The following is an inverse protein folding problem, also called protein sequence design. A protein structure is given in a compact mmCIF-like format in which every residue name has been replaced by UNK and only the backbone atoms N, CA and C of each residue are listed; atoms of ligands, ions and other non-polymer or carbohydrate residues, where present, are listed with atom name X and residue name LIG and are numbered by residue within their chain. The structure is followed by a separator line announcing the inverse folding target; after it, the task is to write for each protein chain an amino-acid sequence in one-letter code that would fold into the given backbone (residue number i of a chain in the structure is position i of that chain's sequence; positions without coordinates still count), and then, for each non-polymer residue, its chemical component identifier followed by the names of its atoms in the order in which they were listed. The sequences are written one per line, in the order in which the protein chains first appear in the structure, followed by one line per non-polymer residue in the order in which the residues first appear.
data_IF_078315963835
#
_entry.id   IF_078315963835
#
_cell.length_a   1.000
_cell.length_b   1.000
_cell.length_c   1.000
_cell.angle_alpha   90.00
_cell.angle_beta   90.00
_cell.angle_gamma   90.00
#
_symmetry.space_group_name_H-M   'P 1'
#
loop_
_entity.id
_entity.type
_entity.pdbx_description
1 polymer ?
#
# COMPACT_ATOMS: atom_id res chain seq x y z
N UNK A 1 -0.33 11.60 -2.51
CA UNK A 1 -1.33 12.01 -1.37
C UNK A 1 -1.44 10.21 -0.96
N UNK A 2 -1.93 9.42 -1.85
CA UNK A 2 -2.47 7.82 -1.71
C UNK A 2 -2.08 7.22 -0.32
N UNK A 3 -0.34 7.53 -0.40
CA UNK A 3 0.57 6.99 0.68
C UNK A 3 -0.15 7.98 2.27
N UNK A 4 -0.20 8.73 2.11
CA UNK A 4 -0.37 9.65 3.29
C UNK A 4 -1.99 9.50 3.45
N UNK A 5 -2.77 9.10 2.91
CA UNK A 5 -4.08 8.70 2.88
C UNK A 5 -4.14 7.23 3.85
N UNK A 6 -3.41 6.73 3.29
CA UNK A 6 -3.40 5.14 3.93
C UNK A 6 -2.37 5.13 5.60
N UNK A 7 -1.59 5.97 6.09
CA UNK A 7 -1.21 6.58 6.59
C UNK A 7 -2.07 7.07 7.75
N UNK A 8 -2.96 7.72 6.74
CA UNK A 8 -3.82 8.16 8.47
C UNK A 8 -5.03 7.50 8.74
N UNK A 9 -5.34 6.74 7.66
CA UNK A 9 -6.22 5.80 7.74
C UNK A 9 -6.30 4.99 8.77
N UNK A 10 -4.91 3.81 8.71
CA UNK A 10 -4.06 2.88 9.62
C UNK A 10 -4.20 4.01 10.97
N UNK A 11 -3.44 5.67 11.34
CA UNK A 11 -3.43 6.03 12.20
C UNK A 11 -4.90 6.39 13.13
N UNK A 12 -5.61 6.71 12.60
CA UNK A 12 -6.94 6.60 13.28
C UNK A 12 -7.60 5.12 13.50
N UNK A 13 -7.38 4.26 12.83
CA UNK A 13 -8.00 3.10 13.23
C UNK A 13 -6.96 2.13 14.32
N UNK A 14 -5.71 2.41 14.48
CA UNK A 14 -4.84 1.78 15.50
C UNK A 14 -5.07 2.48 16.93
N UNK A 15 -5.48 3.91 16.74
CA UNK A 15 -5.08 5.03 18.23
C UNK A 15 -7.05 4.22 18.44
N UNK A 16 -8.54 4.43 17.85
CA UNK A 16 -9.43 4.24 18.13
C UNK A 16 -9.23 2.45 18.66
N UNK A 17 -8.43 1.18 17.81
CA UNK A 17 -8.64 0.36 18.46
C UNK A 17 -7.93 -0.15 19.94
N UNK A 18 -6.75 0.82 19.97
CA UNK A 18 -6.09 0.73 21.29
C UNK A 18 -7.14 1.44 22.55
N UNK A 19 -7.59 2.28 21.88
CA UNK A 19 -8.92 2.42 23.56
C UNK A 19 -9.86 1.54 23.43
N UNK A 20 -10.39 0.57 22.95
CA UNK A 20 -10.96 -0.45 23.05
C UNK A 20 -9.81 -1.67 23.91
N UNK A 21 -8.36 -1.67 23.63
CA UNK A 21 -7.92 -2.52 24.07
C UNK A 21 -6.20 -1.92 24.40
N UNK A 22 -5.96 -1.49 25.76
CA UNK A 22 -5.00 -0.94 25.77
C UNK A 22 -3.80 -1.70 25.85
N UNK A 23 -4.01 -2.96 25.94
CA UNK A 23 -2.69 -3.61 25.90
C UNK A 23 -1.77 -3.54 24.87
N UNK A 24 -2.25 -3.39 23.52
CA UNK A 24 -1.42 -3.27 22.42
C UNK A 24 -0.37 -2.73 22.57
N UNK A 25 1.05 -3.81 21.62
CA UNK A 25 2.12 -3.55 21.79
C UNK A 25 2.05 -2.50 20.52
N UNK A 26 3.10 -1.33 20.22
CA UNK A 26 4.21 -1.44 20.77
C UNK A 26 3.78 -0.46 22.38
N UNK A 27 2.84 0.17 22.84
CA UNK A 27 2.57 1.53 23.60
C UNK A 27 2.72 1.37 24.66
N UNK A 28 2.46 0.10 25.37
CA UNK A 28 2.93 -0.72 26.80
C UNK A 28 4.27 -0.72 27.04
N UNK A 29 5.10 -1.33 25.70
CA UNK A 29 6.89 -1.48 26.04
C UNK A 29 7.09 -0.31 26.06
N UNK A 30 6.80 0.38 25.38
CA UNK A 30 7.67 2.06 25.32
C UNK A 30 7.32 3.12 26.71
N UNK A 31 6.28 2.27 26.93
CA UNK A 31 5.85 3.39 28.47
C UNK A 31 6.63 2.97 29.45
N UNK A 32 6.43 1.32 29.17
CA UNK A 32 7.39 0.43 30.69
C UNK A 32 9.22 0.56 30.42
N UNK A 33 9.26 0.93 29.31
CA UNK A 33 11.32 1.54 28.87
C UNK A 33 11.14 3.07 29.14
N UNK A 34 10.57 3.77 29.69
CA UNK A 34 10.41 5.15 30.00
C UNK A 34 10.38 5.40 31.55
N UNK A 35 9.82 4.19 32.20
CA UNK A 35 9.61 4.52 33.55
C UNK A 35 8.94 5.12 33.89
N UNK A 36 7.57 5.37 33.21
CA UNK A 36 6.77 6.73 33.68
C UNK A 36 5.55 6.10 34.42
N UNK A 37 5.35 6.80 35.71
CA UNK A 37 4.40 6.10 36.68
C UNK A 37 3.17 6.08 35.75
N UNK A 38 2.25 5.03 35.61
CA UNK A 38 0.76 4.82 35.36
C UNK A 38 -0.41 6.08 35.77
N UNK A 39 -1.10 6.90 35.16
CA UNK A 39 -1.68 7.96 35.80
C UNK A 39 -2.96 7.60 35.35
N UNK A 40 -4.09 7.42 36.16
CA UNK A 40 -5.61 7.44 36.08
C UNK A 40 -6.43 8.71 36.15
N UNK A 41 -5.34 9.73 35.50
CA UNK A 41 -5.75 11.24 35.53
C UNK A 41 -6.89 11.20 34.43
N UNK A 42 -8.39 11.30 34.90
CA UNK A 42 -9.24 11.36 32.92
C UNK A 42 -8.94 12.45 32.66
N UNK A 43 -8.67 12.71 31.06
CA UNK A 43 -8.52 13.42 30.46
C UNK A 43 -10.64 13.08 29.35
N UNK A 44 -10.82 13.96 29.24
CA UNK A 44 -12.70 14.03 28.62
C UNK A 44 -13.12 12.20 28.88
N UNK A 45 -12.76 11.77 30.48
CA UNK A 45 -13.29 10.23 30.57
C UNK A 45 -12.37 9.15 30.37
N UNK A 46 -11.30 9.35 29.94
CA UNK A 46 -10.23 8.12 29.53
C UNK A 46 -9.27 8.44 30.08
N UNK A 47 -8.65 7.06 30.52
CA UNK A 47 -7.37 7.53 31.37
C UNK A 47 -6.16 8.33 30.39
N UNK A 48 -5.44 8.92 30.79
CA UNK A 48 -4.12 10.09 29.98
C UNK A 48 -2.98 8.35 29.56
N UNK A 49 -2.77 7.62 30.50
CA UNK A 49 -1.90 6.64 30.01
C UNK A 49 -2.60 5.84 28.65
N UNK A 50 -3.62 5.75 28.71
CA UNK A 50 -4.58 5.08 27.34
C UNK A 50 -4.30 5.86 26.17
N UNK A 51 -4.30 6.81 26.33
CA UNK A 51 -4.59 7.75 25.29
C UNK A 51 -2.90 7.99 24.59
N UNK A 52 -2.15 8.08 25.52
CA UNK A 52 -0.94 8.45 25.15
C UNK A 52 -0.06 7.04 24.41
N UNK A 53 -0.59 6.06 24.93
CA UNK A 53 -0.39 4.29 24.70
C UNK A 53 -1.04 4.38 22.96
N UNK A 54 -2.31 4.86 22.74
CA UNK A 54 -3.23 4.81 21.34
C UNK A 54 -2.17 6.07 20.25
N UNK A 55 -1.56 6.66 21.04
CA UNK A 55 -0.82 8.27 20.21
C UNK A 55 0.11 7.23 19.25
N UNK A 56 1.10 6.57 20.54
CA UNK A 56 2.37 5.36 19.90
C UNK A 56 1.76 4.91 19.13
N UNK A 57 0.91 3.98 19.17
CA UNK A 57 0.89 2.86 18.35
C UNK A 57 -0.08 3.22 17.32
N UNK A 58 -0.64 4.56 17.24
CA UNK A 58 -1.17 4.93 15.78
C UNK A 58 -0.09 5.23 15.33
N UNK A 59 0.99 5.67 15.62
CA UNK A 59 1.91 6.53 15.04
C UNK A 59 2.68 5.21 14.75
N UNK A 60 2.96 4.88 15.34
CA UNK A 60 3.81 3.29 14.84
C UNK A 60 3.55 2.31 13.92
N UNK A 61 2.40 2.25 13.94
CA UNK A 61 1.78 1.13 13.26
C UNK A 61 1.10 1.77 11.73
N UNK A 62 0.97 3.10 11.71
CA UNK A 62 0.67 4.18 10.65
C UNK A 62 1.88 4.41 9.86
N UNK A 63 2.52 4.24 10.55
CA UNK A 63 4.35 4.34 9.88
C UNK A 63 4.68 3.25 8.88
N UNK A 64 4.50 2.21 9.82
CA UNK A 64 4.81 1.03 9.09
C UNK A 64 3.79 0.34 7.77
N UNK A 65 2.41 1.14 8.08
CA UNK A 65 1.56 0.82 7.24
C UNK A 65 2.17 2.13 5.60
N UNK A 66 2.44 2.95 6.24
CA UNK A 66 2.97 4.30 5.10
C UNK A 66 4.15 3.46 4.54
N UNK A 67 5.09 2.63 4.79
CA UNK A 67 5.84 2.12 4.22
C UNK A 67 6.08 1.28 3.52
N UNK A 68 5.30 0.38 4.25
CA UNK A 68 4.81 -0.83 3.23
C UNK A 68 3.90 -0.62 2.12
N UNK A 69 3.15 0.01 2.08
CA UNK A 69 2.43 0.39 1.06
C UNK A 69 3.23 0.88 -0.14
N UNK A 70 4.27 2.42 0.80
CA UNK A 70 5.29 3.22 -0.57
C UNK A 70 6.22 2.01 -1.53
N UNK A 71 6.68 1.00 -0.51
CA UNK A 71 7.57 -0.17 -1.34
C UNK A 71 7.01 -0.85 -2.49
N UNK A 72 5.74 -1.51 -1.75
CA UNK A 72 4.51 -2.18 -2.34
C UNK A 72 4.24 -1.34 -3.97
N UNK A 73 4.01 -0.05 -3.90
CA UNK A 73 3.59 0.87 -4.79
C UNK A 73 4.70 1.19 -5.63
N UNK A 74 6.01 1.44 -5.43
CA UNK A 74 7.04 1.63 -5.95
C UNK A 74 7.64 0.29 -6.75
N UNK A 75 7.54 -0.68 -6.00
CA UNK A 75 7.82 -2.21 -6.93
C UNK A 75 6.39 -2.34 -8.07
N UNK A 76 5.33 -1.89 -7.97
CA UNK A 76 3.92 -2.34 -8.82
C UNK A 76 3.87 -0.99 -10.03
N UNK A 77 4.75 0.05 -9.64
CA UNK A 77 4.95 1.05 -11.11
C UNK A 77 5.83 0.16 -11.87
N UNK A 78 7.15 0.02 -11.55
CA UNK A 78 8.02 -0.96 -12.24
C UNK A 78 7.70 -1.79 -13.03
N UNK A 79 7.08 -2.80 -12.68
CA UNK A 79 6.05 -3.72 -13.18
C UNK A 79 5.23 -2.88 -14.44
N UNK A 80 4.74 -1.93 -14.26
CA UNK A 80 3.49 -1.64 -15.29
C UNK A 80 4.44 -0.56 -16.86
N UNK A 81 5.57 -0.18 -16.32
CA UNK A 81 6.53 1.01 -17.24
C UNK A 81 7.37 -0.46 -17.68
N UNK A 82 7.59 -1.71 -17.53
CA UNK A 82 8.25 -2.50 -18.46
C UNK A 82 7.43 -3.31 -19.07
N UNK A 83 5.83 -3.74 -18.63
CA UNK A 83 4.60 -3.90 -19.76
C UNK A 83 4.08 -3.14 -20.38
N UNK A 84 4.35 -1.66 -20.04
CA UNK A 84 3.93 -0.60 -21.06
C UNK A 84 5.07 -0.54 -22.44
N UNK A 85 6.35 -0.67 -21.80
CA UNK A 85 7.52 -0.83 -23.01
C UNK A 85 7.04 -1.98 -23.94
N UNK A 86 7.30 -2.70 -23.63
CA UNK A 86 7.17 -3.92 -24.39
C UNK A 86 5.69 -3.93 -25.38
N UNK A 87 4.42 -3.37 -24.70
CA UNK A 87 3.34 -3.11 -25.22
C UNK A 87 3.36 -1.93 -26.95
N UNK A 88 4.05 -0.77 -26.54
CA UNK A 88 4.29 0.04 -27.13
C UNK A 88 5.68 -0.21 -28.34
N UNK A 89 6.92 -1.19 -27.95
CA UNK A 89 6.85 -2.13 -29.46
C UNK A 89 6.64 -2.60 -30.20
N UNK A 90 5.78 -3.28 -30.00
CA UNK A 90 5.27 -4.09 -30.39
C UNK A 90 4.41 -3.20 -31.61
N UNK A 91 5.20 -3.51 -32.88
CA UNK A 91 5.14 -2.83 -34.22
C UNK A 91 3.98 -3.59 -34.80
N UNK A 92 2.72 -2.65 -35.77
CA UNK A 92 1.42 -3.45 -35.77
C UNK A 92 1.50 -3.52 -37.75
N UNK A 93 1.81 -4.88 -38.38
CA UNK A 93 1.39 -4.66 -39.62
C UNK A 93 0.20 -5.22 -40.12
N UNK A 94 0.39 -4.78 -41.42
CA UNK A 94 -1.28 -5.48 -42.17
C UNK A 94 -0.94 -6.43 -43.16
N UNK A 95 -2.33 -7.85 -42.77
CA UNK A 95 -1.89 -8.97 -43.26
C UNK A 95 -2.12 -8.63 -44.99
N UNK A 96 -1.08 -9.35 -45.32
CA UNK A 96 -0.87 -9.33 -47.01
C UNK A 96 -1.73 -9.95 -47.87
N UNK A 97 -3.13 -10.78 -47.10
CA UNK A 97 -3.51 -11.89 -47.91
C UNK A 97 -4.83 -11.16 -47.48
N UNK A 98 -5.56 -10.69 -46.41
CA UNK A 98 -7.07 -10.08 -45.87
C UNK A 98 -6.94 -9.24 -44.85
N UNK A 99 -5.94 -8.31 -45.38
CA UNK A 99 -5.90 -7.01 -44.58
C UNK A 99 -6.03 -6.69 -43.20
N UNK A 100 -6.17 -7.53 -42.37
CA UNK A 100 -6.36 -8.20 -40.84
C UNK A 100 -5.01 -7.22 -40.46
N UNK A 101 -5.46 -5.61 -39.12
CA UNK A 101 -4.14 -5.73 -38.07
C UNK A 101 -3.69 -6.60 -37.33
N UNK A 102 -2.12 -7.09 -37.45
CA UNK A 102 -1.75 -8.45 -36.85
C UNK A 102 -0.36 -7.54 -36.37
N UNK A 103 0.40 -8.03 -35.07
CA UNK A 103 0.98 -7.95 -34.50
C UNK A 103 2.88 -8.21 -35.56
N UNK A 104 3.57 -7.51 -35.36
CA UNK A 104 4.61 -7.99 -36.46
C UNK A 104 5.84 -8.97 -35.72
N UNK A 105 5.18 -9.51 -34.95
CA UNK A 105 5.86 -10.61 -33.81
C UNK A 105 4.99 -11.78 -34.56
N UNK A 106 3.95 -11.54 -34.72
CA UNK A 106 3.50 -13.03 -35.17
C UNK A 106 3.47 -13.48 -36.83
N UNK A 107 4.10 -14.71 -36.95
CA UNK A 107 4.30 -15.90 -37.83
C UNK A 107 3.11 -16.06 -38.69
N UNK A 108 1.65 -15.99 -38.21
CA UNK A 108 0.26 -16.72 -38.96
C UNK A 108 -0.73 -15.45 -38.11
N UNK A 109 -1.52 -15.26 -39.44
CA UNK A 109 -2.13 -14.33 -39.12
C UNK A 109 -3.86 -15.27 -38.45
N UNK A 110 -4.12 -14.70 -37.43
CA UNK A 110 -4.69 -15.17 -36.66
C UNK A 110 -6.65 -15.24 -37.11
N UNK A 111 -6.65 -14.56 -38.09
CA UNK A 111 -7.82 -14.61 -38.75
C UNK A 111 -8.01 -15.06 -39.98
N UNK A 112 -6.91 -15.43 -40.87
CA UNK A 112 -6.82 -15.91 -42.28
C UNK A 112 -6.34 -17.51 -42.69
N UNK A 113 -5.06 -17.48 -40.70
CA UNK A 113 -4.20 -18.38 -41.08
C UNK A 113 -3.31 -18.52 -42.18
N UNK A 114 -2.80 -16.86 -43.00
CA UNK A 114 -1.54 -16.79 -44.05
C UNK A 114 -0.19 -16.88 -43.19
N UNK A 115 0.66 -17.20 -43.62
CA UNK A 115 2.12 -16.92 -42.76
C UNK A 115 2.38 -15.54 -43.32
N UNK A 116 3.08 -14.93 -42.30
CA UNK A 116 3.10 -13.45 -42.20
C UNK A 116 4.22 -12.74 -42.16
#
# INVERSE_FOLDING_TARGET
MKGAIVFLVFFVAMTAFTLLYADLPPGRQIYEMLDVPETDYPVGGIPATVLIMSLFNGIVYGIIAGIVYSIAMAAKRRRNESKNEVASTEQKKFCINCGAEIPESTTYCGKCGASQ
#
